data_IF_841055967100
#
_entry.id   IF_841055967100
#
_cell.length_a   1.000
_cell.length_b   1.000
_cell.length_c   1.000
_cell.angle_alpha   90.00
_cell.angle_beta   90.00
_cell.angle_gamma   90.00
#
_symmetry.space_group_name_H-M   'P 1'
#
loop_
_entity.id
_entity.type
_entity.pdbx_description
1 polymer ?
#
# COMPACT_ATOMS: atom_id res chain seq x y z
N UNK A 1 -2.17 -20.48 -1.75
CA UNK A 1 -2.46 -19.36 -1.61
C UNK A 1 -1.76 -18.40 -1.87
N UNK A 2 -1.62 -17.11 -2.54
CA UNK A 2 -0.51 -16.04 -2.33
C UNK A 2 -1.27 -15.49 -1.99
N UNK A 3 -0.72 -14.53 -0.33
CA UNK A 3 -1.01 -13.94 0.69
C UNK A 3 -1.48 -12.52 -0.44
N UNK A 4 -2.84 -12.01 -0.59
CA UNK A 4 -3.33 -10.91 -0.69
C UNK A 4 -3.24 -9.79 -0.21
N UNK A 5 -2.87 -9.75 1.12
CA UNK A 5 -2.21 -8.90 2.08
C UNK A 5 -0.86 -8.58 2.64
N UNK A 6 -0.43 -7.02 2.82
CA UNK A 6 0.92 -7.22 3.27
C UNK A 6 0.62 -6.08 4.77
N UNK A 7 0.98 -7.06 6.04
CA UNK A 7 0.48 -6.53 7.03
C UNK A 7 1.31 -6.89 8.44
N UNK A 8 0.82 -5.58 9.25
CA UNK A 8 2.19 -4.88 9.89
C UNK A 8 2.56 -3.55 9.16
N UNK A 9 3.35 -2.83 9.90
CA UNK A 9 4.33 -1.48 9.35
C UNK A 9 5.27 -2.35 8.47
N UNK A 10 6.07 -3.01 8.65
CA UNK A 10 6.95 -3.54 8.80
C UNK A 10 7.31 -4.43 6.81
N UNK A 11 5.86 -5.16 6.62
CA UNK A 11 5.32 -5.54 5.48
C UNK A 11 5.34 -4.73 4.84
N UNK A 12 4.73 -3.56 5.51
CA UNK A 12 3.51 -2.73 4.44
C UNK A 12 4.89 -1.68 3.74
N UNK A 13 6.00 -1.30 4.44
CA UNK A 13 7.27 -0.36 4.09
C UNK A 13 7.63 -1.08 3.19
N UNK A 14 8.19 -2.23 3.61
CA UNK A 14 9.10 -3.42 2.98
C UNK A 14 8.47 -3.70 1.20
N UNK A 15 7.37 -3.54 1.08
CA UNK A 15 6.60 -3.66 -0.45
C UNK A 15 6.65 -2.45 -1.18
N UNK A 16 6.42 -1.07 0.24
CA UNK A 16 6.20 -0.12 -0.78
C UNK A 16 7.87 0.31 -1.36
N UNK A 17 8.74 -0.23 0.00
CA UNK A 17 10.39 0.50 -0.40
C UNK A 17 10.51 -0.41 -2.19
N UNK A 18 9.98 -1.31 -2.37
CA UNK A 18 10.39 -2.40 -3.96
C UNK A 18 9.61 -2.08 -4.78
N UNK A 19 8.38 -1.38 -4.49
CA UNK A 19 7.95 -0.63 -5.81
C UNK A 19 8.63 0.18 -6.44
N UNK A 20 8.69 0.51 -7.62
CA UNK A 20 8.85 1.40 -8.76
C UNK A 20 8.70 3.16 -8.38
N UNK A 21 9.53 4.04 -7.84
CA UNK A 21 9.13 5.45 -7.79
C UNK A 21 8.37 5.81 -8.77
N UNK A 22 6.99 6.87 -8.90
CA UNK A 22 6.28 6.98 -9.28
C UNK A 22 7.38 8.23 -10.52
N UNK A 23 8.34 8.68 -10.10
CA UNK A 23 9.21 9.57 -10.90
C UNK A 23 10.20 8.70 -11.93
N UNK A 24 10.48 7.25 -11.48
CA UNK A 24 10.94 6.41 -12.14
C UNK A 24 9.97 6.16 -13.55
N UNK A 25 9.03 5.76 -13.60
CA UNK A 25 8.67 5.29 -14.77
C UNK A 25 8.82 6.40 -16.13
N UNK A 26 8.49 7.22 -15.80
CA UNK A 26 8.76 8.53 -16.64
C UNK A 26 9.70 8.35 -17.91
N UNK A 27 10.86 7.77 -17.14
CA UNK A 27 12.27 7.78 -17.92
C UNK A 27 12.43 6.27 -18.89
N UNK A 28 11.60 5.27 -18.66
CA UNK A 28 11.76 3.47 -19.32
C UNK A 28 11.40 3.88 -20.81
N UNK A 29 10.83 5.12 -21.15
CA UNK A 29 10.21 4.94 -22.63
C UNK A 29 11.26 5.36 -23.75
N UNK A 30 12.32 4.54 -24.05
CA UNK A 30 13.26 4.50 -25.33
C UNK A 30 13.62 2.93 -25.09
N UNK A 31 13.58 2.28 -26.26
CA UNK A 31 13.81 1.36 -27.11
C UNK A 31 14.99 0.62 -27.08
N UNK A 32 15.16 -0.93 -26.97
CA UNK A 32 16.24 -2.05 -27.58
C UNK A 32 17.75 -1.37 -27.01
N UNK A 33 18.47 -2.25 -26.71
CA UNK A 33 19.26 -3.29 -26.96
C UNK A 33 20.56 -2.64 -25.46
N UNK A 34 21.22 -3.82 -24.93
CA UNK A 34 22.22 -3.51 -24.00
C UNK A 34 22.99 -2.52 -23.55
N UNK A 35 22.50 -2.18 -22.30
CA UNK A 35 23.52 -2.21 -21.03
C UNK A 35 23.63 -2.73 -20.01
N UNK A 36 24.24 -4.09 -19.47
CA UNK A 36 24.40 -4.65 -18.56
C UNK A 36 25.21 -3.59 -17.70
N UNK A 37 24.81 -3.35 -16.59
CA UNK A 37 25.41 -2.36 -15.40
C UNK A 37 24.97 -3.36 -14.36
N UNK A 38 25.69 -4.44 -13.95
CA UNK A 38 25.78 -5.23 -12.79
C UNK A 38 25.46 -4.72 -11.56
N UNK A 39 24.17 -4.67 -11.34
CA UNK A 39 22.95 -4.92 -9.73
C UNK A 39 21.84 -4.94 -10.56
N UNK A 40 21.57 -5.76 -10.92
CA UNK A 40 20.45 -6.58 -11.33
C UNK A 40 20.24 -7.95 -10.70
N UNK A 41 20.63 -7.69 -9.57
CA UNK A 41 20.46 -9.17 -8.36
C UNK A 41 18.82 -9.66 -8.03
N UNK A 42 18.60 -10.57 -8.69
CA UNK A 42 17.69 -11.14 -8.47
C UNK A 42 15.88 -10.65 -7.98
N UNK A 43 15.40 -9.70 -8.72
CA UNK A 43 14.61 -8.89 -8.06
C UNK A 43 13.23 -9.86 -8.33
N UNK A 44 12.67 -10.18 -7.06
CA UNK A 44 11.40 -10.98 -6.94
C UNK A 44 10.18 -9.76 -8.16
N UNK A 45 9.37 -10.60 -8.85
CA UNK A 45 7.77 -9.73 -8.69
C UNK A 45 7.76 -8.62 -8.41
N UNK A 46 7.87 -7.26 -8.78
CA UNK A 46 7.51 -6.27 -8.08
C UNK A 46 6.15 -6.37 -8.16
N UNK A 47 5.98 -6.54 -6.64
CA UNK A 47 4.09 -6.73 -5.53
C UNK A 47 4.05 -5.40 -5.60
N UNK A 48 2.52 -4.71 -6.21
CA UNK A 48 2.02 -3.28 -6.08
C UNK A 48 1.14 -3.33 -5.02
N UNK A 49 0.85 -2.51 -4.32
CA UNK A 49 -0.19 -2.07 -3.78
C UNK A 49 -1.30 -1.58 -4.35
N UNK A 50 -2.24 -1.76 -3.78
CA UNK A 50 -3.62 -0.83 -4.42
C UNK A 50 -4.12 0.35 -3.78
N UNK A 51 -3.42 -0.16 -2.37
CA UNK A 51 -4.13 1.00 -1.46
C UNK A 51 -3.35 0.19 0.00
N UNK A 52 -3.12 1.09 0.40
CA UNK A 52 -2.62 1.43 2.32
C UNK A 52 -3.63 1.68 3.60
N UNK A 53 -3.76 0.77 4.52
CA UNK A 53 -4.87 1.01 5.92
C UNK A 53 -3.85 1.16 6.45
N UNK A 54 -4.57 2.22 7.58
CA UNK A 54 -3.40 2.67 9.06
C UNK A 54 -4.63 2.91 9.64
N UNK A 55 -4.15 2.29 10.76
CA UNK A 55 -4.88 2.40 11.97
C UNK A 55 -4.99 3.57 13.07
N UNK A 56 -5.49 4.42 13.23
CA UNK A 56 -5.59 5.95 13.50
C UNK A 56 -5.20 5.74 15.02
N UNK A 57 -5.29 4.51 16.01
CA UNK A 57 -5.49 4.28 17.30
C UNK A 57 -3.82 3.72 17.30
N UNK A 58 -2.86 3.87 16.76
CA UNK A 58 -1.63 3.62 17.16
C UNK A 58 -0.74 4.17 18.17
N UNK A 59 -0.36 4.11 19.26
CA UNK A 59 0.45 4.65 19.98
C UNK A 59 1.52 3.63 20.41
N UNK A 60 2.53 4.77 20.29
CA UNK A 60 3.03 5.65 19.77
C UNK A 60 2.81 5.82 18.24
N UNK A 61 2.55 6.98 18.07
CA UNK A 61 1.98 7.32 16.48
C UNK A 61 3.02 7.41 15.21
N UNK A 62 4.46 7.51 16.20
CA UNK A 62 5.70 7.78 15.52
C UNK A 62 6.12 6.32 14.24
N UNK A 63 5.38 5.26 15.34
CA UNK A 63 5.69 3.78 13.75
C UNK A 63 4.73 3.58 12.70
N UNK A 64 3.87 4.62 12.67
CA UNK A 64 2.96 4.89 11.18
C UNK A 64 3.56 6.21 10.77
N UNK A 65 3.80 7.12 11.31
CA UNK A 65 3.77 8.39 10.73
C UNK A 65 4.92 8.34 8.96
N UNK A 66 5.46 7.84 9.08
CA UNK A 66 6.21 7.67 7.41
C UNK A 66 5.72 6.99 6.87
N UNK A 67 4.80 5.96 6.75
CA UNK A 67 3.84 5.45 5.50
C UNK A 67 2.97 5.88 4.78
N UNK A 68 2.27 7.36 4.71
CA UNK A 68 1.61 8.14 3.99
C UNK A 68 2.74 8.76 2.94
N UNK A 69 3.92 9.57 3.14
CA UNK A 69 5.10 10.05 2.55
C UNK A 69 5.13 8.52 2.15
N UNK A 70 5.46 7.61 2.25
CA UNK A 70 6.32 6.67 1.82
C UNK A 70 5.17 6.07 0.75
N UNK A 71 3.86 5.96 0.88
CA UNK A 71 3.20 5.79 -0.17
C UNK A 71 2.80 7.01 -1.11
N UNK A 72 3.07 8.06 -0.62
CA UNK A 72 2.57 9.19 -1.87
C UNK A 72 3.70 8.72 -2.80
N UNK A 73 5.09 8.64 -2.21
CA UNK A 73 5.88 8.60 -3.46
C UNK A 73 5.87 7.53 -4.54
N UNK A 74 4.94 6.61 -4.10
CA UNK A 74 4.34 5.35 -5.22
C UNK A 74 3.12 5.70 -5.64
N UNK A 75 2.48 6.57 -5.51
CA UNK A 75 0.77 7.18 -5.86
C UNK A 75 0.36 6.36 -5.46
N UNK A 76 0.63 5.28 -4.10
CA UNK A 76 -0.40 4.73 -3.80
C UNK A 76 -1.19 5.49 -2.47
N UNK A 77 -2.56 5.65 -2.69
CA UNK A 77 -3.53 5.84 -1.60
C UNK A 77 -3.19 5.53 -0.19
N UNK A 78 -3.71 6.08 0.78
CA UNK A 78 -3.78 5.69 2.44
C UNK A 78 -5.23 5.99 2.72
N UNK A 79 -5.43 4.59 3.37
CA UNK A 79 -6.92 5.37 3.74
C UNK A 79 -6.91 5.34 5.55
N UNK A 80 -6.82 6.36 6.39
CA UNK A 80 -6.63 6.03 7.61
C UNK A 80 -7.90 6.03 7.98
N UNK A 81 -7.86 4.89 9.04
CA UNK A 81 -9.26 4.41 9.75
C UNK A 81 -9.32 5.12 10.97
N UNK A 82 -10.40 6.12 11.16
CA UNK A 82 -10.29 6.17 12.77
C UNK A 82 -11.75 5.75 13.34
N UNK A 83 -11.34 5.03 14.14
CA UNK A 83 -12.37 4.23 14.48
C UNK A 83 -12.12 4.61 16.44
N UNK A 84 -13.32 4.68 17.49
CA UNK A 84 -13.53 4.38 18.41
C UNK A 84 -12.23 3.90 19.22
N UNK A 85 -10.99 4.12 18.95
CA UNK A 85 -9.96 3.89 19.34
C UNK A 85 -9.75 2.24 19.16
N UNK A 86 -10.31 1.33 18.56
CA UNK A 86 -10.28 0.07 18.09
C UNK A 86 -9.86 -0.26 16.50
N UNK A 87 -9.34 0.42 15.83
CA UNK A 87 -9.25 0.39 14.42
C UNK A 87 -8.37 -0.66 13.68
N UNK A 88 -7.23 -0.58 14.85
CA UNK A 88 -5.89 -1.91 14.94
C UNK A 88 -6.64 -3.13 15.28
N UNK A 89 -7.60 -3.49 16.07
CA UNK A 89 -8.02 -4.39 16.43
C UNK A 89 -8.95 -4.90 15.28
N UNK A 90 -9.89 -4.05 14.31
CA UNK A 90 -10.73 -4.18 13.24
C UNK A 90 -9.83 -4.52 11.73
N UNK A 91 -8.62 -4.17 11.87
CA UNK A 91 -7.63 -4.31 11.11
C UNK A 91 -6.97 -5.39 11.16
N UNK A 92 -7.34 -6.01 12.37
CA UNK A 92 -6.40 -7.42 12.76
C UNK A 92 -7.37 -8.25 12.25
N UNK A 93 -8.82 -8.04 12.69
CA UNK A 93 -9.63 -9.03 12.01
C UNK A 93 -9.85 -9.41 10.93
N UNK A 94 -10.15 -8.47 10.47
CA UNK A 94 -9.62 -8.80 8.33
C UNK A 94 -8.72 -9.97 8.15
N UNK A 95 -7.68 -9.61 8.82
CA UNK A 95 -6.53 -10.74 8.37
C UNK A 95 -5.88 -11.55 9.00
N UNK A 96 -7.23 -12.35 9.87
CA UNK A 96 -7.04 -13.10 11.13
C UNK A 96 -6.14 -13.07 11.96
N UNK A 97 -5.74 -11.95 12.50
CA UNK A 97 -4.37 -11.63 13.40
C UNK A 97 -5.20 -10.94 14.72
N UNK A 98 -4.35 -10.37 15.76
CA UNK A 98 -4.89 -9.99 16.82
C UNK A 98 -5.26 -8.50 16.70
N UNK A 99 -4.13 -7.96 16.13
CA UNK A 99 -3.94 -6.74 15.78
C UNK A 99 -3.01 -6.10 14.38
N UNK A 100 -3.62 -5.20 13.62
CA UNK A 100 -2.80 -4.70 12.60
C UNK A 100 -2.46 -3.21 12.56
N UNK A 101 -1.31 -2.19 12.66
CA UNK A 101 -1.56 -1.30 12.51
C UNK A 101 -1.91 -0.61 10.92
N UNK A 102 -0.95 -1.63 10.30
CA UNK A 102 -1.49 -1.25 8.58
C UNK A 102 -1.37 -2.71 8.18
N UNK A 103 -2.04 -2.02 7.00
CA UNK A 103 -2.84 -3.15 5.83
C UNK A 103 -2.20 -3.17 4.03
N UNK A 104 -1.88 -3.48 3.78
CA UNK A 104 -1.17 -3.19 2.48
C UNK A 104 -2.21 -4.63 1.45
N UNK A 105 -3.24 -3.30 1.11
CA UNK A 105 -3.78 -4.66 -0.55
C UNK A 105 -2.90 -4.66 -1.56
N UNK A 106 -2.74 -5.98 -2.11
CA UNK A 106 -1.33 -6.27 -3.22
C UNK A 106 -3.11 -6.09 -4.18
N UNK A 107 -2.49 -5.16 -5.28
CA UNK A 107 -2.87 -4.98 -6.43
C UNK A 107 -3.12 -6.81 -7.38
N UNK A 108 -4.18 -8.03 -7.26
CA UNK A 108 -4.31 -8.95 -8.09
C UNK A 108 -5.59 -9.31 -8.66
N UNK A 109 -6.18 -8.30 -8.71
CA UNK A 109 -7.42 -8.12 -9.47
C UNK A 109 -8.61 -8.93 -9.04
N UNK A 110 -8.25 -9.38 -7.61
CA UNK A 110 -9.59 -10.09 -6.90
C UNK A 110 -10.94 -9.55 -6.27
N UNK A 111 -11.86 -9.93 -5.52
CA UNK A 111 -12.94 -9.47 -5.14
C UNK A 111 -12.75 -8.26 -4.35
N UNK A 112 -11.89 -8.70 -3.86
CA UNK A 112 -11.16 -7.25 -2.79
C UNK A 112 -10.90 -6.15 -3.26
N UNK A 113 -9.80 -6.35 -4.44
CA UNK A 113 -9.25 -5.13 -5.01
C UNK A 113 -10.72 -4.24 -5.69
N UNK A 114 -11.83 -4.97 -6.19
CA UNK A 114 -13.05 -4.57 -6.91
C UNK A 114 -13.57 -3.69 -6.02
N UNK A 115 -13.77 -4.34 -4.71
CA UNK A 115 -14.55 -3.34 -3.41
C UNK A 115 -13.69 -2.18 -2.82
N UNK A 116 -12.45 -2.13 -3.00
CA UNK A 116 -11.58 -1.47 -2.74
C UNK A 116 -11.18 -0.07 -3.83
N UNK A 117 -11.53 -0.51 -5.26
CA UNK A 117 -11.98 0.32 -5.87
C UNK A 117 -13.08 1.42 -5.97
N UNK A 118 -14.24 0.57 -5.89
CA UNK A 118 -15.43 0.98 -5.03
C UNK A 118 -15.38 2.45 -4.19
N UNK A 119 -15.18 1.56 -3.45
CA UNK A 119 -14.75 2.41 -2.12
C UNK A 119 -14.15 3.43 -2.30
N UNK A 120 -13.09 3.52 -3.08
CA UNK A 120 -11.91 4.94 -3.44
C UNK A 120 -12.58 5.47 -4.33
N UNK A 121 -13.68 5.15 -5.54
CA UNK A 121 -14.26 5.76 -6.08
C UNK A 121 -15.14 7.09 -5.35
N UNK A 122 -15.98 6.13 -4.50
CA UNK A 122 -17.42 6.98 -3.29
C UNK A 122 -16.47 8.18 -2.58
N UNK A 123 -14.96 7.75 -2.19
CA UNK A 123 -14.38 8.77 -1.43
C UNK A 123 -14.04 9.74 -2.00
N UNK A 124 -13.52 9.62 -3.56
CA UNK A 124 -13.46 10.67 -4.43
C UNK A 124 -14.74 11.80 -4.61
N UNK A 125 -14.84 10.92 -4.63
CA UNK A 125 -16.95 11.73 -5.11
C UNK A 125 -16.83 12.24 -4.03
N UNK A 126 -17.30 12.38 -2.76
CA UNK A 126 -17.19 13.01 -1.40
C UNK A 126 -16.31 14.11 -1.30
N UNK A 127 -14.87 14.03 -1.88
CA UNK A 127 -14.49 15.08 -1.62
C UNK A 127 -14.15 16.30 -2.95
N UNK A 128 -15.09 16.05 -4.03
CA UNK A 128 -15.59 17.08 -4.78
C UNK A 128 -16.96 17.89 -4.66
N UNK A 129 -17.63 17.79 -3.66
CA UNK A 129 -19.05 18.81 -3.38
C UNK A 129 -18.39 20.00 -3.07
N UNK A 130 -19.21 21.14 -3.30
CA UNK A 130 -18.45 22.55 -2.90
C UNK A 130 -19.16 22.89 -1.68
#
# INVERSE_FOLDING_TARGET
>A
MKRQFAVGVNDVTRVLERMPAATAATHSGHSSTEAITDKALCRAPPVLLQVVLVAADCNPKWLTKHIPTLASTRQVPVLCLKDNKESSLRLGQVVNVRTALAIGVKARDSIINKAIDEVLKTANLVAKEP
#
